data_IF_774341510233
#
_entry.id   IF_774341510233
#
_cell.length_a   1.000
_cell.length_b   1.000
_cell.length_c   1.000
_cell.angle_alpha   90.00
_cell.angle_beta   90.00
_cell.angle_gamma   90.00
#
_symmetry.space_group_name_H-M   'P 1'
#
loop_
_entity.id
_entity.type
_entity.pdbx_description
1 polymer ?
#
# COMPACT_ATOMS: atom_id res chain seq x y z
N UNK A 1 -10.25 -7.86 -12.28
CA UNK A 1 -9.12 -8.20 -12.61
C UNK A 1 -8.47 -7.06 -11.62
N UNK A 2 -7.44 -7.66 -10.52
CA UNK A 2 -6.54 -6.69 -9.70
C UNK A 2 -5.00 -7.42 -9.09
N UNK A 3 -4.50 -6.13 -8.83
CA UNK A 3 -2.89 -6.92 -8.17
C UNK A 3 -3.46 -7.28 -7.01
N UNK A 4 -3.01 -8.53 -6.34
CA UNK A 4 -3.05 -9.07 -5.63
C UNK A 4 -1.78 -8.48 -4.49
N UNK A 5 -0.66 -8.42 -4.42
CA UNK A 5 0.09 -7.28 -3.43
C UNK A 5 -0.15 -6.20 -3.41
N UNK A 6 -1.15 -5.12 -4.01
CA UNK A 6 -1.28 -3.87 -4.26
C UNK A 6 -1.33 -3.30 -2.79
N UNK A 7 -0.19 -1.88 -2.82
CA UNK A 7 0.74 -1.77 -4.01
C UNK A 7 2.01 -2.91 -3.79
N UNK A 8 2.37 -3.36 -5.01
CA UNK A 8 3.73 -4.37 -4.77
C UNK A 8 4.68 -3.49 -4.58
N UNK A 9 5.89 -3.29 -3.40
CA UNK A 9 7.05 -3.18 -3.09
C UNK A 9 8.21 -3.70 -4.15
N UNK A 10 8.68 -2.97 -4.83
CA UNK A 10 9.76 -3.80 -5.82
C UNK A 10 11.43 -2.76 -4.53
N UNK A 11 12.18 -4.08 -4.62
CA UNK A 11 13.50 -3.16 -3.99
C UNK A 11 14.86 -2.91 -4.55
N UNK A 12 15.12 -1.98 -4.74
CA UNK A 12 15.88 -1.24 -5.43
C UNK A 12 16.93 -2.06 -6.05
N UNK A 13 17.77 -2.94 -5.51
CA UNK A 13 18.98 -3.82 -5.09
C UNK A 13 18.01 -5.02 -6.75
N UNK A 14 17.14 -5.01 -6.73
CA UNK A 14 16.21 -5.80 -7.72
C UNK A 14 16.58 -5.81 -8.84
N UNK A 15 17.23 -7.38 -9.96
CA UNK A 15 17.67 -6.83 -10.92
C UNK A 15 17.25 -8.40 -12.04
N UNK A 16 16.43 -8.82 -11.54
CA UNK A 16 15.36 -10.13 -12.55
C UNK A 16 14.15 -9.51 -12.61
N UNK A 17 13.37 -10.11 -13.95
CA UNK A 17 12.27 -9.66 -14.50
C UNK A 17 10.96 -9.15 -13.30
N UNK A 18 10.50 -8.38 -13.48
CA UNK A 18 9.08 -8.09 -12.60
C UNK A 18 7.91 -8.88 -12.97
N UNK A 19 7.44 -8.91 -12.58
CA UNK A 19 6.24 -10.13 -12.18
C UNK A 19 4.80 -9.70 -11.48
N UNK A 20 3.72 -9.44 -12.08
CA UNK A 20 2.69 -9.48 -11.06
C UNK A 20 1.97 -10.07 -11.28
N UNK A 21 1.24 -10.34 -9.77
CA UNK A 21 0.38 -11.23 -9.05
C UNK A 21 -0.85 -10.58 -9.32
N UNK A 22 -1.77 -11.16 -10.59
CA UNK A 22 -3.43 -11.15 -10.82
C UNK A 22 -4.17 -11.87 -10.39
N UNK A 23 -5.10 -11.36 -10.27
CA UNK A 23 -6.36 -12.09 -9.13
C UNK A 23 -7.57 -11.49 -10.21
N UNK A 24 -8.58 -12.42 -10.49
CA UNK A 24 -9.57 -12.51 -10.99
C UNK A 24 -10.76 -12.52 -10.04
N UNK A 25 -11.21 -11.18 -9.66
CA UNK A 25 -12.22 -10.96 -8.65
C UNK A 25 -13.81 -10.91 -9.07
N UNK A 26 -13.87 -11.24 -10.30
CA UNK A 26 -15.26 -11.14 -11.24
C UNK A 26 -15.75 -12.49 -10.98
N UNK A 27 -17.14 -12.82 -11.42
CA UNK A 27 -17.65 -13.85 -11.75
C UNK A 27 -17.78 -14.73 -13.32
N UNK A 28 -17.12 -13.48 -14.11
CA UNK A 28 -16.76 -13.84 -15.99
C UNK A 28 -15.10 -14.07 -15.92
N UNK A 29 -15.13 -15.10 -16.69
CA UNK A 29 -13.54 -15.10 -17.40
C UNK A 29 -13.19 -14.21 -17.95
N UNK A 30 -11.58 -13.84 -17.26
CA UNK A 30 -10.74 -12.89 -18.13
C UNK A 30 -9.85 -13.46 -19.03
N UNK A 31 -9.65 -12.94 -20.25
CA UNK A 31 -8.31 -13.62 -21.05
C UNK A 31 -7.31 -12.07 -21.05
N UNK A 32 -5.85 -12.29 -20.88
CA UNK A 32 -5.04 -12.14 -21.12
C UNK A 32 -4.57 -11.86 -21.97
N UNK A 33 -3.57 -11.27 -22.98
CA UNK A 33 -3.45 -11.20 -23.95
C UNK A 33 -2.04 -10.66 -24.46
N UNK A 34 -0.73 -11.11 -24.99
CA UNK A 34 0.00 -10.49 -25.21
C UNK A 34 0.28 -9.10 -25.63
N UNK A 35 0.80 -7.98 -24.42
CA UNK A 35 1.39 -6.52 -25.41
C UNK A 35 -0.18 -5.93 -24.30
N UNK A 36 -1.17 -6.54 -23.34
CA UNK A 36 -1.77 -6.09 -22.64
C UNK A 36 -1.36 -5.46 -21.34
N UNK A 37 -1.50 -4.12 -20.94
CA UNK A 37 -1.61 -3.59 -20.19
C UNK A 37 -1.87 -3.95 -18.60
N UNK A 38 -1.30 -4.52 -18.16
CA UNK A 38 -1.60 -4.85 -16.64
C UNK A 38 -1.43 -4.27 -15.10
N UNK A 39 -0.55 -3.86 -15.25
CA UNK A 39 -0.05 -2.65 -14.34
C UNK A 39 0.36 -1.45 -14.80
N UNK A 40 0.85 -0.55 -13.40
CA UNK A 40 1.70 0.65 -13.85
C UNK A 40 2.54 0.95 -12.49
N UNK A 41 3.99 1.21 -12.91
CA UNK A 41 4.93 1.06 -11.93
C UNK A 41 4.86 3.26 -11.42
N UNK A 42 5.08 3.19 -10.27
CA UNK A 42 5.29 4.39 -9.84
C UNK A 42 6.57 4.45 -8.85
N UNK A 43 7.16 5.22 -9.07
CA UNK A 43 8.35 5.29 -8.47
C UNK A 43 8.74 6.62 -7.80
N UNK A 44 9.05 6.56 -6.39
CA UNK A 44 8.65 7.20 -5.05
C UNK A 44 10.13 7.56 -4.35
N UNK A 45 10.60 8.02 -3.52
CA UNK A 45 11.77 8.33 -2.84
C UNK A 45 11.24 7.33 -1.29
N UNK A 46 12.37 6.92 -0.80
CA UNK A 46 11.82 5.79 0.74
C UNK A 46 12.69 6.57 1.64
N UNK A 47 11.80 7.05 2.62
CA UNK A 47 12.87 7.41 3.60
C UNK A 47 13.46 6.35 4.49
N UNK A 48 14.59 6.24 4.61
CA UNK A 48 15.54 5.15 5.70
C UNK A 48 15.38 5.78 7.10
N UNK A 49 14.32 4.52 8.33
CA UNK A 49 14.15 5.19 9.42
C UNK A 49 15.83 4.92 10.02
N UNK A 50 16.02 5.16 11.90
CA UNK A 50 16.27 4.37 12.53
C UNK A 50 15.50 4.23 13.50
N UNK A 51 15.46 3.17 14.13
CA UNK A 51 14.54 3.23 15.65
C UNK A 51 15.14 3.70 16.71
N UNK A 52 14.70 4.58 16.84
CA UNK A 52 15.09 4.78 18.70
C UNK A 52 14.28 4.29 19.84
N UNK A 53 14.37 3.62 20.37
CA UNK A 53 13.68 3.15 21.31
C UNK A 53 13.21 3.73 22.63
N UNK A 54 11.91 4.36 22.53
CA UNK A 54 11.42 5.35 24.07
C UNK A 54 11.04 4.62 25.14
N UNK A 55 10.90 4.83 26.19
CA UNK A 55 10.28 4.11 27.15
C UNK A 55 8.91 4.20 27.42
N UNK A 56 8.34 5.61 27.28
CA UNK A 56 7.21 6.57 27.29
C UNK A 56 7.24 7.34 25.98
N UNK A 57 6.05 7.86 25.59
CA UNK A 57 5.52 9.23 24.64
C UNK A 57 5.68 10.37 25.96
N UNK A 58 6.02 11.51 25.41
CA UNK A 58 6.10 12.57 26.55
C UNK A 58 4.84 12.96 26.38
N UNK A 59 4.26 13.76 27.14
CA UNK A 59 2.84 14.37 27.48
C UNK A 59 2.88 15.68 26.13
N UNK A 60 3.79 16.14 25.79
CA UNK A 60 4.03 16.99 24.63
C UNK A 60 3.87 16.40 23.57
N UNK A 61 3.81 15.19 22.78
CA UNK A 61 4.00 14.14 21.99
C UNK A 61 2.44 14.16 21.25
N UNK A 62 1.44 14.53 22.30
CA UNK A 62 0.00 14.46 21.84
C UNK A 62 -0.39 15.08 21.07
N UNK A 63 -1.23 14.88 19.55
CA UNK A 63 -1.91 15.50 18.61
C UNK A 63 -3.15 15.59 18.90
N UNK A 64 -3.52 16.86 18.01
CA UNK A 64 -5.66 16.49 17.89
C UNK A 64 -5.71 15.42 17.46
N UNK A 65 -5.34 14.63 16.39
CA UNK A 65 -5.29 13.26 15.83
C UNK A 65 -5.03 12.09 16.71
N UNK A 66 -4.19 11.77 17.73
CA UNK A 66 -3.63 11.06 18.89
C UNK A 66 -4.27 9.51 18.41
N UNK A 67 -5.19 9.35 18.81
CA UNK A 67 -5.41 7.42 18.32
C UNK A 67 -7.04 7.55 17.98
N UNK A 68 -6.94 8.74 17.33
CA UNK A 68 -8.19 8.75 16.45
C UNK A 68 -8.21 8.64 14.93
N UNK A 69 -8.57 7.24 14.73
CA UNK A 69 -8.09 6.26 13.32
C UNK A 69 -9.53 6.15 12.87
N UNK A 70 -9.71 5.48 12.10
CA UNK A 70 -10.53 4.64 10.85
C UNK A 70 -11.80 5.20 10.53
N UNK A 71 -12.52 5.68 11.89
CA UNK A 71 -14.29 6.04 11.78
C UNK A 71 -14.52 7.56 12.04
N UNK A 72 -13.46 8.23 12.52
CA UNK A 72 -13.91 9.90 13.40
C UNK A 72 -14.76 10.83 12.45
N UNK A 73 -14.09 10.69 11.08
CA UNK A 73 -14.57 11.86 10.18
C UNK A 73 -16.08 11.38 9.40
N UNK A 74 -16.05 10.23 9.47
CA UNK A 74 -17.06 9.60 8.81
C UNK A 74 -18.65 9.78 9.77
N UNK A 75 -19.18 10.94 8.88
CA UNK A 75 -21.03 10.81 8.92
C UNK A 75 -21.76 10.07 8.85
N UNK A 76 -22.41 9.62 9.77
CA UNK A 76 -22.99 7.81 9.75
C UNK A 76 -24.45 8.63 9.00
N UNK A 77 -24.32 8.15 8.12
CA UNK A 77 -25.89 8.30 7.35
C UNK A 77 -26.81 7.32 7.70
N UNK A 78 -27.77 7.39 7.93
CA UNK A 78 -28.67 6.60 8.89
C UNK A 78 -29.75 6.03 7.37
#
# INVERSE_FOLDING_TARGET
MTVLNTPGTIDADYRREIMVILINLGNESYTINYGDRIAQMVIAPITRISWNLAKDFDTTDITERDTHGFDQLAYKIH
#
